data_IF_942692439081
#
_entry.id   IF_942692439081
#
_cell.length_a   1.000
_cell.length_b   1.000
_cell.length_c   1.000
_cell.angle_alpha   90.00
_cell.angle_beta   90.00
_cell.angle_gamma   90.00
#
_symmetry.space_group_name_H-M   'P 1'
#
loop_
_entity.id
_entity.type
_entity.pdbx_description
1 polymer ?
#
# COMPACT_ATOMS: atom_id res chain seq x y z
N UNK A 1 1.93 -41.59 62.78
CA UNK A 1 3.07 -40.80 63.51
C UNK A 1 2.99 -39.53 62.85
N UNK A 2 3.25 -38.30 63.54
CA UNK A 2 3.34 -36.89 63.56
C UNK A 2 2.54 -36.01 61.91
N UNK A 3 1.27 -36.10 61.95
CA UNK A 3 0.68 -34.75 61.67
C UNK A 3 1.47 -33.51 62.05
N UNK A 4 1.86 -32.29 61.33
CA UNK A 4 2.09 -31.04 61.84
C UNK A 4 1.55 -30.10 60.47
N UNK A 5 0.83 -29.24 61.67
CA UNK A 5 0.23 -27.82 61.42
C UNK A 5 0.75 -26.90 60.95
N UNK A 6 0.12 -26.26 60.02
CA UNK A 6 0.86 -24.67 59.80
C UNK A 6 -0.68 -24.21 59.83
N UNK A 7 -0.97 -23.48 60.67
CA UNK A 7 -0.72 -21.72 61.35
C UNK A 7 -1.28 -21.09 59.57
N UNK A 8 -3.17 -20.80 60.12
CA UNK A 8 -3.46 -19.31 59.90
C UNK A 8 -3.23 -18.28 60.23
N UNK A 9 -2.32 -17.49 59.78
CA UNK A 9 -2.07 -16.35 59.70
C UNK A 9 -3.49 -15.14 59.25
N UNK A 10 -4.11 -14.47 60.34
CA UNK A 10 -5.11 -13.50 60.07
C UNK A 10 -4.15 -11.95 60.20
N UNK A 11 -4.20 -11.19 59.52
CA UNK A 11 -3.40 -9.52 59.03
C UNK A 11 -4.39 -9.01 59.22
N UNK A 12 -5.28 -8.34 60.13
CA UNK A 12 -5.86 -7.05 60.15
C UNK A 12 -5.43 -5.73 60.16
N UNK A 13 -5.59 -5.13 58.58
CA UNK A 13 -4.73 -4.15 58.37
C UNK A 13 -5.85 -3.09 58.22
N UNK A 14 -6.37 -2.22 59.39
CA UNK A 14 -7.09 -0.79 59.61
C UNK A 14 -6.70 0.09 59.28
N UNK A 15 -7.80 0.79 58.25
CA UNK A 15 -7.38 1.74 57.07
C UNK A 15 -6.44 2.85 57.73
N UNK A 16 -5.81 3.65 56.58
CA UNK A 16 -6.00 4.97 56.23
C UNK A 16 -6.25 5.66 55.10
N UNK A 17 -7.76 6.30 54.84
CA UNK A 17 -8.40 6.73 53.93
C UNK A 17 -7.32 7.76 53.44
N UNK A 18 -6.80 7.59 52.38
CA UNK A 18 -6.48 8.30 51.14
C UNK A 18 -7.29 8.98 50.55
N UNK A 19 -7.72 10.39 50.35
CA UNK A 19 -8.51 10.62 49.58
C UNK A 19 -8.19 9.99 48.26
N UNK A 20 -8.97 9.40 47.12
CA UNK A 20 -8.70 8.74 46.24
C UNK A 20 -9.24 10.28 44.84
N UNK A 21 -8.10 10.79 45.16
CA UNK A 21 -7.84 11.37 43.51
C UNK A 21 -8.32 10.73 42.48
N UNK A 22 -9.13 11.33 41.97
CA UNK A 22 -10.29 10.68 40.78
C UNK A 22 -9.20 10.86 39.66
N UNK A 23 -9.17 9.35 39.31
CA UNK A 23 -8.75 9.02 38.03
C UNK A 23 -9.58 9.88 36.96
N UNK A 24 -8.95 11.55 36.95
CA UNK A 24 -9.62 12.37 35.50
C UNK A 24 -8.60 11.08 34.53
N UNK A 25 -9.66 10.22 33.73
CA UNK A 25 -9.22 9.32 32.89
C UNK A 25 -8.93 10.61 31.64
N UNK A 26 -7.50 10.40 31.74
CA UNK A 26 -6.68 11.30 30.33
C UNK A 26 -7.97 11.15 29.20
N UNK A 27 -8.28 12.06 28.71
CA UNK A 27 -9.51 12.27 27.64
C UNK A 27 -9.04 11.21 26.59
N UNK A 28 -10.10 10.45 26.64
CA UNK A 28 -10.19 9.26 25.47
C UNK A 28 -10.16 9.90 24.32
N UNK A 29 -9.04 10.08 23.77
CA UNK A 29 -8.96 11.44 22.54
C UNK A 29 -10.44 10.63 21.59
N UNK A 30 -10.96 11.51 21.14
CA UNK A 30 -11.98 11.43 20.38
C UNK A 30 -11.64 11.64 19.15
N UNK A 31 -11.86 10.47 18.60
CA UNK A 31 -12.23 10.18 17.29
C UNK A 31 -13.29 10.33 16.25
N UNK A 32 -12.59 11.59 14.79
CA UNK A 32 -13.57 12.29 14.47
C UNK A 32 -15.12 10.61 14.16
N UNK A 33 -16.07 12.16 13.84
CA UNK A 33 -17.26 10.79 13.39
C UNK A 33 -16.97 10.38 11.98
N UNK A 34 -17.18 9.38 11.75
CA UNK A 34 -17.50 8.76 10.05
C UNK A 34 -18.40 9.55 9.77
N UNK A 35 -18.40 10.78 8.68
CA UNK A 35 -19.11 10.74 7.72
C UNK A 35 -19.22 11.29 6.24
N UNK A 36 -18.04 10.49 5.66
CA UNK A 36 -17.55 9.86 4.43
C UNK A 36 -18.26 8.81 4.73
N UNK A 37 -18.87 8.01 3.20
CA UNK A 37 -19.07 6.68 3.39
C UNK A 37 -18.84 6.07 1.71
N UNK A 38 -17.94 5.22 1.74
CA UNK A 38 -18.01 4.15 0.20
C UNK A 38 -18.70 3.13 0.39
N UNK A 39 -18.19 1.97 -0.61
CA UNK A 39 -18.76 0.99 -0.62
C UNK A 39 -18.46 -0.25 0.82
N UNK A 40 -16.87 -0.24 1.25
CA UNK A 40 -15.72 -0.88 2.09
C UNK A 40 -15.53 0.34 3.15
N UNK A 41 -15.47 1.04 2.61
CA UNK A 41 -14.89 2.41 3.57
C UNK A 41 -15.92 3.33 4.12
N UNK A 42 -15.68 3.72 5.77
CA UNK A 42 -16.19 4.60 6.16
C UNK A 42 -15.46 5.64 6.53
N UNK A 43 -15.02 7.12 6.37
CA UNK A 43 -14.01 7.46 6.76
C UNK A 43 -14.03 8.81 7.78
N UNK A 44 -13.57 9.00 8.72
CA UNK A 44 -13.63 9.82 9.91
C UNK A 44 -12.85 11.24 9.21
N UNK A 45 -13.02 12.39 9.61
CA UNK A 45 -11.78 13.81 9.15
C UNK A 45 -11.90 14.44 10.23
N UNK A 46 -11.01 14.99 10.38
CA UNK A 46 -10.06 16.08 11.88
C UNK A 46 -10.36 17.08 11.32
N UNK A 47 -11.37 18.10 11.04
CA UNK A 47 -11.42 19.14 11.05
C UNK A 47 -12.18 19.60 9.57
N UNK A 48 -11.94 20.72 8.90
CA UNK A 48 -12.83 20.88 7.57
C UNK A 48 -12.37 20.00 6.70
N UNK A 49 -11.64 19.20 6.25
CA UNK A 49 -10.65 19.05 5.11
C UNK A 49 -11.92 17.61 4.49
N UNK A 50 -11.98 17.45 2.79
CA UNK A 50 -12.91 16.86 2.75
C UNK A 50 -12.10 16.34 1.43
N UNK A 51 -11.65 14.80 1.39
CA UNK A 51 -11.30 13.87 0.42
C UNK A 51 -11.92 14.77 -1.34
N UNK A 52 -10.62 14.50 -1.95
CA UNK A 52 -11.42 14.68 -3.51
C UNK A 52 -12.40 13.50 -3.79
N UNK A 53 -13.61 13.74 -4.66
CA UNK A 53 -14.79 13.16 -4.55
C UNK A 53 -14.08 11.70 -5.42
N UNK A 54 -12.90 11.12 -6.26
CA UNK A 54 -12.75 10.13 -6.38
C UNK A 54 -11.88 9.05 -5.85
N UNK A 55 -11.25 9.75 -4.01
CA UNK A 55 -10.73 9.29 -3.24
C UNK A 55 -11.45 7.73 -2.32
N UNK A 56 -12.85 7.86 -2.20
CA UNK A 56 -13.48 6.59 -1.78
C UNK A 56 -13.95 5.59 -2.51
N UNK A 57 -14.10 6.18 -4.08
CA UNK A 57 -14.18 4.97 -4.90
C UNK A 57 -13.12 4.31 -5.24
N UNK A 58 -12.08 4.87 -5.25
CA UNK A 58 -10.51 4.19 -5.80
C UNK A 58 -10.35 3.17 -3.93
N UNK A 59 -10.40 3.75 -3.12
CA UNK A 59 -10.35 2.97 -2.02
C UNK A 59 -10.81 1.48 -1.84
N UNK A 60 -12.55 1.83 -2.39
CA UNK A 60 -13.27 0.35 -2.64
C UNK A 60 -12.64 -0.05 -3.97
N UNK A 61 -12.59 0.08 -5.16
CA UNK A 61 -11.53 -0.43 -5.89
C UNK A 61 -10.25 -1.37 -5.54
N UNK A 62 -9.85 -0.53 -4.66
CA UNK A 62 -8.53 -1.30 -4.08
C UNK A 62 -8.99 -2.73 -2.97
N UNK A 63 -10.24 -2.65 -2.09
CA UNK A 63 -10.75 -3.78 -1.68
C UNK A 63 -11.04 -4.67 -2.59
N UNK A 64 -11.95 -4.14 -3.65
CA UNK A 64 -12.28 -5.60 -4.78
C UNK A 64 -11.00 -6.03 -5.47
N UNK A 65 -9.95 -5.43 -6.07
CA UNK A 65 -8.81 -5.77 -6.62
C UNK A 65 -8.10 -7.01 -5.64
N UNK A 66 -8.14 -6.85 -4.27
CA UNK A 66 -7.62 -7.35 -3.54
C UNK A 66 -8.50 -8.55 -3.41
N UNK A 67 -9.51 -8.57 -2.93
CA UNK A 67 -10.38 -9.69 -3.16
C UNK A 67 -9.95 -10.59 -4.67
N UNK A 68 -10.24 -9.90 -5.72
CA UNK A 68 -10.15 -10.42 -6.32
C UNK A 68 -8.36 -11.60 -6.89
N UNK A 69 -7.48 -10.90 -6.18
CA UNK A 69 -6.01 -11.12 -6.48
C UNK A 69 -5.79 -12.28 -5.65
N UNK A 70 -6.50 -12.36 -4.25
CA UNK A 70 -6.60 -13.38 -3.12
C UNK A 70 -7.61 -14.44 -3.16
N UNK A 71 -8.37 -14.26 -4.44
CA UNK A 71 -9.84 -15.16 -4.29
C UNK A 71 -10.46 -14.77 -3.19
N UNK A 72 -10.38 -14.01 -2.06
CA UNK A 72 -11.04 -13.75 -1.27
C UNK A 72 -12.41 -12.98 -1.35
N UNK A 73 -14.16 -13.35 -0.32
CA UNK A 73 -15.11 -12.25 -0.70
C UNK A 73 -14.20 -11.16 0.20
N UNK A 74 -14.89 -10.13 -0.04
CA UNK A 74 -15.05 -8.94 -0.13
C UNK A 74 -16.18 -8.43 1.00
N UNK A 75 -17.12 -9.30 0.74
CA UNK A 75 -18.77 -9.38 1.42
C UNK A 75 -18.66 -8.48 2.74
N UNK A 76 -17.87 -9.47 4.01
CA UNK A 76 -17.33 -8.77 4.87
C UNK A 76 -16.68 -7.59 5.20
N UNK A 77 -16.14 -6.99 4.50
CA UNK A 77 -14.76 -6.30 4.61
C UNK A 77 -15.48 -4.67 4.58
N UNK A 78 -15.08 -4.41 6.23
CA UNK A 78 -15.33 -3.03 6.03
C UNK A 78 -14.68 -2.16 7.24
N UNK A 79 -13.53 -1.32 6.36
CA UNK A 79 -12.74 -0.44 6.93
C UNK A 79 -13.11 1.21 7.63
N UNK A 80 -12.76 0.91 9.01
CA UNK A 80 -12.86 2.50 9.09
C UNK A 80 -11.04 3.44 9.01
N UNK A 81 -11.23 4.21 8.45
CA UNK A 81 -10.50 4.70 7.87
C UNK A 81 -10.29 6.76 8.63
N UNK A 82 -9.70 7.29 9.33
CA UNK A 82 -9.00 8.22 9.60
C UNK A 82 -8.00 9.09 9.41
N UNK A 83 -8.42 10.43 8.79
CA UNK A 83 -7.86 11.67 8.26
C UNK A 83 -7.83 12.30 9.22
N UNK A 84 -6.26 12.28 9.88
CA UNK A 84 -6.25 13.01 11.47
C UNK A 84 -4.98 13.75 10.68
N UNK A 85 -4.83 14.61 11.82
CA UNK A 85 -3.76 16.01 11.86
C UNK A 85 -2.19 15.19 12.48
N UNK A 86 -1.37 15.49 11.93
CA UNK A 86 0.10 14.16 12.12
C UNK A 86 0.16 14.29 13.42
N UNK A 87 -0.14 15.52 14.23
CA UNK A 87 0.05 15.56 15.94
C UNK A 87 -0.44 13.99 16.24
N UNK A 88 -2.06 14.17 15.85
CA UNK A 88 -3.13 12.91 16.34
C UNK A 88 -2.74 11.54 15.71
N UNK A 89 -1.99 10.93 15.02
CA UNK A 89 -1.28 10.43 13.86
C UNK A 89 0.30 10.29 14.99
N UNK A 90 1.05 11.03 15.40
CA UNK A 90 1.99 10.78 16.41
C UNK A 90 1.78 9.94 17.75
N UNK A 91 0.70 10.32 18.04
CA UNK A 91 -0.05 9.89 19.30
C UNK A 91 -0.49 8.40 19.26
N UNK A 92 -1.08 8.22 18.09
CA UNK A 92 -1.88 6.95 18.06
C UNK A 92 -0.58 5.81 17.52
N UNK A 93 -0.13 5.92 16.70
CA UNK A 93 0.89 5.24 15.86
C UNK A 93 2.26 5.61 16.18
N UNK A 94 2.90 6.09 16.69
CA UNK A 94 4.05 7.05 17.42
C UNK A 94 4.60 7.87 16.68
N UNK A 95 5.40 8.78 17.27
CA UNK A 95 6.21 9.55 16.78
C UNK A 95 6.44 9.74 15.09
N UNK A 96 6.57 10.65 14.74
CA UNK A 96 6.93 10.64 12.70
C UNK A 96 6.27 9.80 12.02
N UNK A 97 5.31 9.06 12.70
CA UNK A 97 4.75 8.22 11.76
C UNK A 97 3.61 8.71 10.72
N UNK A 98 3.72 8.52 9.82
CA UNK A 98 2.93 9.03 8.54
C UNK A 98 1.63 8.74 8.25
N UNK A 99 1.51 7.40 8.95
CA UNK A 99 0.25 6.77 9.21
C UNK A 99 0.53 5.08 9.25
N UNK A 100 -0.85 4.73 10.20
CA UNK A 100 -1.00 3.08 10.27
C UNK A 100 -1.75 2.32 10.29
N UNK A 101 -2.06 0.82 9.73
CA UNK A 101 -2.71 0.18 10.39
C UNK A 101 -3.11 -0.68 11.77
N UNK A 102 -3.69 -0.12 12.99
CA UNK A 102 -4.45 -0.63 13.90
C UNK A 102 -5.72 -1.43 14.16
N UNK A 103 -5.66 -2.19 15.02
CA UNK A 103 -6.87 -2.89 15.08
C UNK A 103 -8.18 -1.60 15.33
N UNK A 104 -9.11 -2.19 14.42
CA UNK A 104 -9.86 -1.00 14.26
C UNK A 104 -10.20 0.16 13.24
N UNK A 105 -9.11 0.39 13.01
CA UNK A 105 -8.71 1.30 11.24
C UNK A 105 -7.69 1.22 10.89
N UNK A 106 -7.55 2.62 9.83
CA UNK A 106 -6.24 3.19 9.21
C UNK A 106 -6.48 4.16 9.95
N UNK A 107 -5.17 4.69 10.14
CA UNK A 107 -4.78 6.61 11.02
C UNK A 107 -3.72 7.32 9.75
N UNK A 108 -4.17 8.23 9.28
CA UNK A 108 -2.84 8.55 8.90
C UNK A 108 -3.40 10.19 8.93
N UNK A 109 -2.21 10.92 8.56
CA UNK A 109 -2.41 12.50 7.93
C UNK A 109 -2.12 12.66 6.55
N UNK A 110 -2.69 11.65 5.91
CA UNK A 110 -3.37 11.72 4.35
C UNK A 110 -4.37 11.61 4.17
N UNK A 111 -5.27 11.67 3.22
CA UNK A 111 -6.92 11.27 2.54
C UNK A 111 -6.18 10.12 2.19
N UNK A 112 -5.55 9.37 1.71
CA UNK A 112 -4.85 8.32 1.17
C UNK A 112 -3.94 7.39 1.25
N UNK A 113 -3.58 6.43 1.96
CA UNK A 113 -2.52 5.36 1.92
C UNK A 113 -2.21 4.40 1.69
N UNK A 114 -2.25 3.98 0.52
CA UNK A 114 -2.67 2.63 -0.24
C UNK A 114 -1.74 1.17 0.70
N UNK A 115 -0.92 1.82 1.05
CA UNK A 115 0.08 0.63 2.04
C UNK A 115 -0.77 0.30 3.49
N UNK A 116 -1.32 1.03 3.89
CA UNK A 116 -2.02 1.27 5.54
C UNK A 116 -3.17 0.31 4.74
N UNK A 117 -3.32 0.84 3.91
CA UNK A 117 -4.96 -0.01 3.18
C UNK A 117 -4.86 -1.28 2.89
N UNK A 118 -3.87 -1.73 2.40
CA UNK A 118 -3.16 -3.24 2.52
C UNK A 118 -3.57 -3.70 3.56
N UNK A 119 -2.66 -3.15 4.38
CA UNK A 119 -2.84 -3.70 5.96
C UNK A 119 -4.02 -4.33 6.43
N UNK A 120 -4.82 -3.23 6.43
CA UNK A 120 -6.36 -3.21 6.64
C UNK A 120 -7.04 -4.22 6.49
N UNK A 121 -7.23 -4.40 4.97
CA UNK A 121 -7.90 -5.39 4.05
C UNK A 121 -7.25 -6.99 4.53
N UNK A 122 -5.97 -6.51 4.60
CA UNK A 122 -5.40 -8.02 4.52
C UNK A 122 -5.40 -8.74 6.05
N UNK A 123 -5.27 -7.96 7.29
CA UNK A 123 -5.01 -8.49 8.29
C UNK A 123 -6.89 -8.71 8.87
N UNK A 124 -7.59 -8.00 8.53
CA UNK A 124 -8.98 -8.17 8.55
C UNK A 124 -9.61 -10.08 8.08
N UNK A 125 -8.52 -10.32 6.75
CA UNK A 125 -8.77 -11.59 6.33
C UNK A 125 -8.09 -12.72 7.70
N UNK A 126 -7.06 -12.29 7.72
CA UNK A 126 -5.95 -13.48 8.65
C UNK A 126 -5.00 -13.09 9.60
N UNK A 127 -5.43 -11.85 10.29
CA UNK A 127 -4.91 -11.49 11.03
C UNK A 127 -3.35 -10.56 10.53
N UNK A 128 -2.35 -10.00 11.38
CA UNK A 128 -0.83 -9.97 11.19
C UNK A 128 -0.22 -10.96 10.95
N UNK A 129 0.26 -10.93 10.40
CA UNK A 129 1.51 -11.92 10.08
C UNK A 129 2.92 -11.53 10.11
N UNK A 130 3.78 -12.03 10.51
CA UNK A 130 5.61 -11.80 10.41
C UNK A 130 5.75 -10.58 9.61
N UNK A 131 6.21 -9.76 10.34
CA UNK A 131 6.42 -8.36 9.81
C UNK A 131 7.42 -7.94 8.44
N UNK A 132 8.21 -8.44 7.73
CA UNK A 132 8.81 -8.67 6.30
C UNK A 132 8.06 -9.00 5.38
N UNK A 133 7.27 -10.10 5.89
CA UNK A 133 6.24 -10.46 4.94
C UNK A 133 5.05 -9.42 4.95
N UNK A 134 4.47 -8.73 6.28
CA UNK A 134 3.32 -8.03 5.87
C UNK A 134 3.62 -6.45 5.14
N UNK A 135 4.88 -6.02 5.81
CA UNK A 135 5.66 -4.78 5.18
C UNK A 135 5.48 -4.92 3.37
N UNK A 136 6.03 -5.78 2.89
CA UNK A 136 6.67 -6.11 2.10
C UNK A 136 5.11 -6.54 1.54
N UNK A 137 4.02 -6.85 1.83
CA UNK A 137 2.87 -7.18 0.73
C UNK A 137 2.41 -5.82 0.58
N UNK A 138 1.90 -4.69 1.66
CA UNK A 138 1.69 -3.47 2.06
C UNK A 138 2.71 -2.90 0.65
N UNK A 139 3.95 -2.88 0.90
CA UNK A 139 4.73 -1.89 -0.26
C UNK A 139 4.45 -2.88 -1.71
N UNK A 140 4.15 -3.87 -1.82
CA UNK A 140 3.75 -4.63 -2.94
C UNK A 140 2.92 -4.39 -3.40
N UNK A 141 1.59 -4.03 -2.94
CA UNK A 141 0.27 -3.87 -3.88
C UNK A 141 -0.43 -2.48 -3.40
N UNK A 142 0.44 -1.83 -2.06
CA UNK A 142 0.05 -0.69 -2.10
C UNK A 142 1.23 0.86 -2.32
N UNK A 143 2.14 0.65 -2.45
CA UNK A 143 3.35 1.28 -3.02
C UNK A 143 3.67 1.84 -4.46
N UNK A 144 3.10 2.61 -4.88
CA UNK A 144 3.25 3.39 -5.85
C UNK A 144 4.93 4.22 -6.30
N UNK A 145 5.17 4.50 -5.37
CA UNK A 145 6.43 5.66 -4.87
C UNK A 145 7.87 5.20 -4.67
N UNK A 146 8.00 3.65 -4.43
CA UNK A 146 9.07 2.94 -4.45
C UNK A 146 9.54 2.84 -6.37
N UNK A 147 10.66 3.22 -6.75
CA UNK A 147 11.05 3.06 -8.13
C UNK A 147 11.57 1.47 -7.84
N UNK A 148 12.04 0.99 -8.85
CA UNK A 148 12.76 0.23 -9.40
C UNK A 148 13.49 -0.27 -8.20
N UNK A 149 13.83 -1.60 -7.36
CA UNK A 149 15.06 -1.51 -6.60
C UNK A 149 16.24 -2.54 -6.79
N UNK A 150 16.86 -2.32 -6.37
CA UNK A 150 18.38 -2.77 -7.04
C UNK A 150 18.78 -3.77 -5.92
N UNK A 151 18.94 -5.14 -5.76
CA UNK A 151 18.62 -6.07 -4.93
C UNK A 151 20.75 -5.64 -4.78
N UNK A 152 21.64 -5.25 -4.89
CA UNK A 152 22.81 -5.29 -3.95
C UNK A 152 22.79 -5.38 -2.47
N UNK A 153 21.59 -4.83 -1.52
CA UNK A 153 21.72 -4.54 -0.26
C UNK A 153 21.01 -6.28 0.06
N UNK A 154 20.66 -7.08 -0.35
CA UNK A 154 19.62 -8.20 0.26
C UNK A 154 20.02 -9.05 1.44
N UNK A 155 21.36 -9.09 1.64
CA UNK A 155 21.49 -10.34 2.98
C UNK A 155 21.40 -9.85 4.15
N UNK A 156 21.46 -8.70 4.83
CA UNK A 156 21.14 -7.71 5.74
C UNK A 156 19.41 -8.10 5.96
N UNK A 157 18.30 -8.11 4.77
CA UNK A 157 17.29 -8.11 4.75
C UNK A 157 16.47 -9.50 5.22
N UNK A 158 17.19 -10.48 4.71
CA UNK A 158 16.75 -11.64 5.20
C UNK A 158 17.16 -11.99 6.86
N UNK A 159 18.15 -11.30 7.55
CA UNK A 159 18.50 -11.07 8.95
C UNK A 159 17.55 -10.68 9.57
N UNK A 160 16.62 -10.12 8.95
CA UNK A 160 15.36 -9.07 9.63
C UNK A 160 13.95 -10.28 9.95
N UNK A 161 14.02 -11.38 8.94
CA UNK A 161 13.14 -12.33 9.36
C UNK A 161 12.90 -13.11 10.39
N UNK A 162 11.74 -12.88 11.58
CA UNK A 162 11.71 -13.38 13.15
C UNK A 162 13.08 -12.46 14.30
N UNK A 163 13.70 -11.12 13.25
CA UNK A 163 14.66 -10.82 14.64
C UNK A 163 13.13 -9.82 15.31
N UNK A 164 14.10 -9.23 16.47
CA UNK A 164 13.28 -8.39 17.73
C UNK A 164 12.79 -7.44 16.79
N UNK A 165 12.05 -6.67 17.55
CA UNK A 165 10.97 -5.82 16.72
C UNK A 165 11.74 -4.05 16.90
N UNK A 166 12.93 -4.40 17.28
CA UNK A 166 14.04 -2.98 16.78
C UNK A 166 14.50 -3.35 15.50
N UNK A 167 14.41 -3.46 14.62
CA UNK A 167 15.03 -3.15 13.31
C UNK A 167 14.24 -3.02 12.61
N UNK A 168 15.18 -1.77 11.57
CA UNK A 168 14.12 -1.48 10.67
C UNK A 168 14.23 -2.04 9.69
N UNK A 169 13.24 -2.53 9.21
CA UNK A 169 12.95 -3.34 7.71
C UNK A 169 12.85 -2.29 6.53
N UNK A 170 14.05 -2.85 5.43
CA UNK A 170 13.93 -2.54 4.31
C UNK A 170 12.94 -2.91 3.43
N UNK A 171 11.69 -1.60 3.33
CA UNK A 171 10.71 -1.58 2.84
C UNK A 171 10.74 -2.16 1.64
N UNK A 172 11.35 -1.66 0.67
CA UNK A 172 12.13 -1.69 -0.94
C UNK A 172 12.10 -3.24 -1.48
N UNK A 173 13.00 -3.90 0.19
CA UNK A 173 13.66 -5.29 -0.49
C UNK A 173 12.19 -6.07 -0.20
N UNK A 174 11.76 -5.45 1.11
CA UNK A 174 10.56 -6.45 1.35
C UNK A 174 9.64 -6.85 0.26
N UNK A 175 9.28 -5.54 -0.53
CA UNK A 175 7.75 -5.49 -1.50
C UNK A 175 8.53 -6.24 -2.60
N UNK A 176 10.02 -5.68 -3.06
CA UNK A 176 10.41 -6.68 -3.73
C UNK A 176 10.19 -7.59 -4.01
N UNK A 177 10.68 -8.59 -2.96
CA UNK A 177 10.31 -10.40 -2.59
C UNK A 177 9.39 -10.71 -2.54
N UNK A 178 8.07 -9.66 -1.92
CA UNK A 178 7.07 -10.49 -2.02
C UNK A 178 6.22 -10.13 -3.20
N UNK A 179 6.70 -9.42 -3.94
CA UNK A 179 5.99 -9.57 -5.52
C UNK A 179 6.96 -10.64 -6.29
N UNK A 180 7.74 -10.94 -6.07
CA UNK A 180 8.32 -12.18 -6.68
C UNK A 180 8.11 -13.28 -6.26
N UNK A 181 7.73 -13.32 -4.84
CA UNK A 181 6.92 -14.58 -4.63
C UNK A 181 5.50 -14.79 -4.90
N UNK A 182 4.75 -13.42 -4.97
CA UNK A 182 3.09 -13.33 -5.79
C UNK A 182 3.14 -14.05 -7.29
N UNK A 183 4.68 -13.77 -7.89
CA UNK A 183 4.76 -13.93 -9.18
C UNK A 183 5.22 -15.57 -9.37
N UNK A 184 5.72 -15.77 -9.02
CA UNK A 184 6.37 -17.52 -8.88
C UNK A 184 5.51 -18.08 -8.63
N UNK A 185 4.59 -17.61 -7.17
CA UNK A 185 4.10 -18.80 -6.92
C UNK A 185 2.31 -18.77 -6.56
N UNK A 186 1.89 -17.30 -7.21
CA UNK A 186 0.35 -16.56 -6.88
C UNK A 186 0.23 -16.34 -5.72
N UNK A 187 -0.97 -15.11 -5.69
CA UNK A 187 -1.04 -14.79 -4.63
C UNK A 187 -1.90 -15.41 -3.82
N UNK A 188 -2.64 -16.16 -4.22
CA UNK A 188 -3.11 -17.46 -3.29
C UNK A 188 -2.20 -17.91 -2.18
N UNK A 189 -0.98 -17.95 -3.08
CA UNK A 189 -0.27 -19.32 -2.10
C UNK A 189 0.53 -18.23 -1.17
N UNK A 190 0.90 -16.93 -1.76
CA UNK A 190 1.98 -16.41 -0.42
C UNK A 190 0.67 -15.86 0.34
N UNK A 191 -0.59 -15.58 0.33
CA UNK A 191 -1.81 -15.10 1.51
C UNK A 191 -1.62 -16.36 2.58
N UNK A 192 -1.72 -17.72 1.86
CA UNK A 192 -1.95 -18.89 2.50
C UNK A 192 -0.84 -19.00 3.65
N UNK A 193 0.72 -18.41 3.23
CA UNK A 193 1.49 -18.21 3.88
C UNK A 193 1.60 -17.47 5.08
N UNK A 194 0.89 -16.15 4.77
CA UNK A 194 0.70 -15.42 5.47
C UNK A 194 0.27 -15.19 6.74
N UNK A 195 -1.22 -16.27 5.97
CA UNK A 195 -2.22 -16.74 7.46
C UNK A 195 -2.01 -17.93 8.47
N UNK A 196 -0.62 -18.85 8.03
CA UNK A 196 0.50 -19.15 8.93
C UNK A 196 1.30 -18.78 9.63
N UNK A 197 1.47 -17.24 9.85
CA UNK A 197 2.61 -16.70 10.38
C UNK A 197 1.95 -15.60 11.34
N UNK A 198 3.13 -15.23 12.45
CA UNK A 198 2.65 -14.65 13.58
C UNK A 198 4.00 -13.62 13.70
N UNK A 199 3.22 -12.37 13.97
CA UNK A 199 4.37 -11.29 14.45
C UNK A 199 5.80 -11.80 15.51
N UNK A 200 5.27 -12.31 16.10
CA UNK A 200 6.28 -13.05 17.27
C UNK A 200 6.82 -14.45 17.25
N UNK A 201 6.76 -14.96 15.69
CA UNK A 201 7.23 -16.31 15.41
C UNK A 201 8.50 -16.19 15.29
N UNK A 202 9.65 -16.86 15.53
CA UNK A 202 10.99 -16.74 15.06
C UNK A 202 11.54 -17.25 14.04
N UNK A 203 12.30 -16.52 13.74
CA UNK A 203 12.70 -16.88 11.97
C UNK A 203 13.06 -18.53 11.48
N UNK A 204 12.98 -19.40 12.67
CA UNK A 204 13.32 -20.90 12.73
C UNK A 204 11.80 -21.59 11.82
N UNK A 205 10.55 -21.01 12.89
CA UNK A 205 9.26 -21.34 12.65
C UNK A 205 8.94 -20.53 11.18
N UNK A 206 9.05 -19.72 10.83
CA UNK A 206 9.09 -18.71 9.64
C UNK A 206 9.40 -19.55 8.47
N UNK A 207 10.43 -19.98 8.85
CA UNK A 207 11.31 -20.73 7.76
C UNK A 207 10.88 -21.96 7.18
N UNK A 208 9.91 -22.99 8.20
CA UNK A 208 9.26 -23.91 8.14
C UNK A 208 7.87 -23.39 7.28
N UNK A 209 7.30 -22.49 7.76
CA UNK A 209 5.73 -22.01 7.33
C UNK A 209 6.30 -21.67 5.70
N UNK A 210 7.55 -21.33 5.34
CA UNK A 210 7.86 -21.06 4.41
C UNK A 210 7.80 -22.24 3.05
N UNK A 211 8.73 -23.32 3.95
CA UNK A 211 9.00 -24.31 3.16
C UNK A 211 7.78 -25.12 2.46
N UNK A 212 7.07 -25.19 4.01
CA UNK A 212 5.28 -25.70 4.11
C UNK A 212 4.51 -25.26 2.97
N UNK A 213 4.74 -23.67 2.42
CA UNK A 213 4.02 -23.11 1.91
C UNK A 213 4.69 -23.13 0.03
N UNK A 214 5.61 -23.01 0.10
CA UNK A 214 6.28 -22.81 -0.97
C UNK A 214 6.81 -24.11 -1.94
N UNK A 215 7.26 -24.99 -0.85
CA UNK A 215 7.62 -26.20 -1.84
C UNK A 215 9.32 -25.86 -1.86
N UNK A 216 10.22 -24.65 -1.25
CA UNK A 216 11.20 -24.92 -1.58
C UNK A 216 11.90 -23.61 0.36
N UNK A 217 13.04 -24.16 0.71
CA UNK A 217 13.51 -23.32 1.64
C UNK A 217 13.68 -21.75 1.20
N UNK A 218 13.32 -20.91 2.47
CA UNK A 218 13.48 -19.85 2.28
C UNK A 218 14.88 -18.99 1.48
N UNK A 219 16.05 -19.92 2.17
CA UNK A 219 17.24 -18.95 1.80
C UNK A 219 17.35 -19.58 -0.51
N UNK A 220 17.07 -20.89 -0.51
CA UNK A 220 16.79 -20.68 -2.07
C UNK A 220 15.96 -20.38 -2.66
N UNK A 221 14.50 -19.33 -2.32
CA UNK A 221 13.96 -18.72 -2.88
C UNK A 221 14.60 -17.18 -3.03
N UNK A 222 15.09 -16.91 -2.40
CA UNK A 222 16.11 -15.46 -1.66
C UNK A 222 17.00 -15.62 -3.10
N UNK A 223 17.66 -16.83 -3.35
CA UNK A 223 19.15 -16.97 -4.11
C UNK A 223 18.76 -16.78 -5.40
N UNK A 224 17.41 -17.11 -5.64
CA UNK A 224 16.55 -17.53 -6.62
C UNK A 224 15.95 -15.84 -7.09
N UNK A 225 15.49 -15.35 -6.22
CA UNK A 225 15.41 -13.96 -6.79
C UNK A 225 16.61 -13.23 -6.82
N UNK A 226 17.21 -13.01 -5.82
CA UNK A 226 18.53 -12.37 -6.67
C UNK A 226 19.27 -13.29 -7.87
N UNK A 227 18.82 -14.07 -8.34
CA UNK A 227 19.37 -14.64 -9.70
C UNK A 227 18.45 -14.08 -11.00
N UNK A 228 17.18 -13.57 -10.43
CA UNK A 228 16.47 -13.12 -11.33
C UNK A 228 16.80 -11.16 -11.14
N UNK A 229 16.92 -10.90 -10.23
CA UNK A 229 17.10 -9.14 -10.58
C UNK A 229 16.53 -8.67 -9.69
N UNK A 230 16.13 -7.63 -10.49
CA UNK A 230 15.17 -6.12 -10.41
C UNK A 230 13.62 -6.33 -9.55
N UNK A 231 13.24 -6.33 -8.43
CA UNK A 231 12.13 -6.40 -8.42
C UNK A 231 10.75 -5.59 -9.06
N UNK A 232 9.63 -5.23 -9.45
CA UNK A 232 8.65 -4.30 -9.72
C UNK A 232 7.96 -4.19 -8.27
N UNK A 233 7.19 -3.01 -8.73
CA UNK A 233 5.87 -2.99 -7.41
C UNK A 233 4.61 -3.10 -8.37
N UNK A 234 3.84 -3.63 -7.77
CA UNK A 234 1.87 -3.93 -8.22
C UNK A 234 1.29 -2.78 -8.29
N UNK A 235 0.82 -2.30 -9.82
CA UNK A 235 -0.26 -0.77 -9.31
C UNK A 235 -2.01 -1.54 -9.96
N UNK A 236 -1.99 -2.76 -8.44
CA UNK A 236 -3.02 -2.93 -8.58
C UNK A 236 -4.42 -2.50 -8.83
N UNK A 237 -5.19 -1.53 -7.71
CA UNK A 237 -6.65 -0.98 -8.35
C UNK A 237 -5.98 0.31 -10.05
N UNK A 238 -4.76 0.39 -10.16
CA UNK A 238 -4.51 1.24 -11.57
C UNK A 238 -4.74 -0.05 -12.43
N UNK A 239 -4.07 -0.64 -12.45
CA UNK A 239 -3.66 -2.29 -13.63
C UNK A 239 -5.67 -2.23 -13.94
N UNK A 240 -6.38 -2.18 -13.31
CA UNK A 240 -7.60 -3.03 -12.99
C UNK A 240 -8.64 -2.13 -13.99
N UNK A 241 -8.18 -0.53 -13.97
CA UNK A 241 -8.92 0.46 -14.95
C UNK A 241 -9.55 0.22 -16.21
N UNK A 242 -10.34 0.15 -16.45
CA UNK A 242 -10.45 0.21 -18.01
C UNK A 242 -9.73 0.79 -18.80
N UNK A 243 -9.15 0.70 -20.36
CA UNK A 243 -8.20 1.27 -21.20
C UNK A 243 -9.00 1.97 -21.87
N UNK A 244 -8.70 3.39 -21.78
CA UNK A 244 -9.28 4.15 -22.78
C UNK A 244 -8.63 3.79 -24.08
N UNK A 245 -9.90 3.86 -24.91
CA UNK A 245 -9.91 3.32 -26.45
C UNK A 245 -8.87 4.16 -27.54
N UNK A 246 -8.22 3.52 -28.14
CA UNK A 246 -7.83 3.81 -29.40
C UNK A 246 -8.15 4.92 -30.29
N UNK A 247 -8.03 6.13 -30.84
CA UNK A 247 -8.39 6.37 -32.26
C UNK A 247 -7.68 5.24 -33.23
N UNK A 248 -8.31 5.90 -34.05
CA UNK A 248 -7.52 4.86 -35.66
C UNK A 248 -6.03 5.11 -36.15
N UNK A 249 -5.03 6.35 -35.63
CA UNK A 249 -3.86 6.37 -35.44
C UNK A 249 -2.85 6.36 -34.25
N UNK A 250 -3.54 6.81 -33.14
CA UNK A 250 -3.03 7.15 -32.10
C UNK A 250 -3.92 6.97 -31.01
N UNK A 251 -3.39 6.56 -29.30
CA UNK A 251 -4.46 6.49 -28.24
C UNK A 251 -3.88 7.96 -27.91
N UNK A 252 -4.70 8.58 -27.28
CA UNK A 252 -4.85 10.26 -26.90
C UNK A 252 -6.26 10.59 -25.72
N UNK A 253 -5.69 11.07 -25.07
CA UNK A 253 -6.17 11.27 -23.58
C UNK A 253 -6.26 12.53 -22.97
N UNK A 254 -7.14 13.16 -22.90
CA UNK A 254 -7.39 14.83 -22.36
C UNK A 254 -7.47 14.44 -20.81
N UNK A 255 -6.40 14.33 -20.56
CA UNK A 255 -6.38 14.00 -19.06
C UNK A 255 -6.16 15.49 -17.85
N UNK A 256 -7.45 15.76 -17.19
CA UNK A 256 -7.42 16.68 -16.29
C UNK A 256 -7.72 15.76 -15.09
N UNK A 257 -7.31 15.86 -14.15
CA UNK A 257 -7.55 15.31 -12.95
C UNK A 257 -8.13 16.67 -11.68
N UNK A 258 -9.52 16.68 -11.36
CA UNK A 258 -9.84 17.42 -10.80
C UNK A 258 -10.43 16.84 -9.48
N UNK A 259 -10.38 17.43 -8.26
CA UNK A 259 -10.97 16.97 -6.52
C UNK A 259 -12.28 16.33 -7.04
N UNK A 260 -13.25 17.20 -7.85
CA UNK A 260 -14.66 17.29 -8.05
C UNK A 260 -14.87 16.29 -8.82
N UNK A 261 -14.21 15.62 -9.51
CA UNK A 261 -14.62 13.87 -10.60
C UNK A 261 -14.01 13.30 -9.89
N UNK A 262 -12.93 12.67 -10.12
CA UNK A 262 -11.81 11.87 -10.31
C UNK A 262 -10.59 11.27 -9.61
N UNK A 263 -10.47 13.02 -9.31
CA UNK A 263 -9.13 13.24 -8.28
C UNK A 263 -9.04 12.46 -6.97
N UNK A 264 -8.26 11.80 -6.84
CA UNK A 264 -7.64 11.14 -5.79
C UNK A 264 -6.51 12.21 -4.73
N UNK A 265 -6.80 11.69 -3.39
CA UNK A 265 -6.39 12.95 -2.37
C UNK A 265 -6.97 13.80 -1.65
N UNK A 266 -6.53 15.29 -1.51
CA UNK A 266 -5.08 15.41 -2.12
C UNK A 266 -3.82 15.02 -1.18
N UNK A 267 -3.22 15.40 -1.95
CA UNK A 267 -1.52 14.51 -1.78
C UNK A 267 -0.87 15.50 -1.08
N UNK A 268 -1.57 15.35 0.94
CA UNK A 268 -1.23 16.02 1.60
C UNK A 268 0.77 15.68 1.91
N UNK A 269 1.68 16.71 1.82
CA UNK A 269 2.44 16.39 3.36
C UNK A 269 2.18 16.80 4.01
N UNK A 270 2.66 15.81 5.62
CA UNK A 270 2.26 15.60 6.98
C UNK A 270 1.98 17.20 7.37
N UNK A 271 2.32 18.31 6.95
CA UNK A 271 2.48 19.34 7.47
C UNK A 271 0.97 20.34 6.87
N UNK A 272 0.45 19.82 5.80
CA UNK A 272 -1.14 20.58 5.18
C UNK A 272 -1.76 20.02 5.00
N UNK A 273 -2.96 19.66 5.19
CA UNK A 273 -4.07 19.19 4.72
C UNK A 273 -4.88 19.63 3.28
N UNK A 274 -3.76 20.51 2.72
CA UNK A 274 -3.82 20.88 1.05
C UNK A 274 -2.69 20.10 0.11
N UNK A 275 -3.23 19.66 -0.41
CA UNK A 275 -2.09 18.31 -1.27
C UNK A 275 -2.72 18.69 -2.79
N UNK A 276 -1.45 18.56 -3.71
CA UNK A 276 -2.06 18.05 -4.94
C UNK A 276 -3.15 16.77 -5.69
N UNK A 277 -4.22 17.10 -6.33
CA UNK A 277 -4.75 15.93 -6.43
C UNK A 277 -4.23 15.25 -7.35
N UNK A 278 -4.69 14.00 -7.47
CA UNK A 278 -3.44 12.91 -8.47
C UNK A 278 -4.97 11.96 -9.18
N UNK A 279 -4.45 11.29 -10.34
CA UNK A 279 -4.88 10.33 -10.99
C UNK A 279 -4.44 8.85 -11.86
N UNK A 280 -5.15 8.29 -12.55
CA UNK A 280 -4.57 7.35 -13.29
C UNK A 280 -5.57 7.18 -14.41
N UNK A 281 -4.69 7.13 -15.65
CA UNK A 281 -5.72 6.57 -16.84
C UNK A 281 -4.59 5.70 -17.31
N UNK A 282 -5.17 4.38 -18.21
CA UNK A 282 -5.20 3.58 -18.81
C UNK A 282 -5.01 3.36 -20.47
N UNK A 283 -4.00 2.37 -20.92
CA UNK A 283 -4.33 2.16 -22.33
C UNK A 283 -3.38 0.81 -22.31
N UNK A 284 -4.00 0.12 -23.97
CA UNK A 284 -3.49 -1.01 -24.34
C UNK A 284 -2.72 -0.89 -25.45
N UNK A 285 -1.21 -1.82 -25.42
CA UNK A 285 -0.75 -1.29 -26.85
C UNK A 285 -0.87 -3.20 -27.29
N UNK A 286 -1.42 -3.16 -28.51
CA UNK A 286 -1.88 -4.59 -29.02
C UNK A 286 -0.56 -5.40 -29.51
N UNK A 287 0.29 -4.76 -30.01
CA UNK A 287 1.54 -5.59 -30.89
C UNK A 287 2.76 -4.39 -29.92
N UNK A 288 3.66 -5.31 -29.48
CA UNK A 288 4.98 -4.37 -29.37
C UNK A 288 5.68 -3.63 -30.43
N UNK A 289 6.34 -2.63 -30.04
CA UNK A 289 7.06 -2.38 -31.23
C UNK A 289 7.91 -0.63 -30.74
N UNK A 290 7.76 0.24 -31.04
CA UNK A 290 8.41 1.56 -31.08
C UNK A 290 7.21 2.29 -30.88
N UNK A 291 7.40 3.02 -30.42
CA UNK A 291 6.23 4.21 -29.99
C UNK A 291 7.07 5.57 -29.26
N UNK A 292 6.02 6.49 -29.44
CA UNK A 292 6.72 7.95 -29.08
C UNK A 292 5.41 8.51 -28.14
N UNK A 293 5.53 8.44 -26.55
CA UNK A 293 4.90 9.28 -25.48
C UNK A 293 4.94 10.80 -25.96
N UNK A 294 3.72 11.34 -25.90
CA UNK A 294 3.78 12.80 -26.10
C UNK A 294 2.86 13.55 -24.99
N UNK A 295 3.38 14.56 -24.09
CA UNK A 295 2.74 15.20 -23.49
C UNK A 295 2.81 16.90 -24.25
N UNK A 296 1.45 17.01 -24.15
CA UNK A 296 1.16 18.75 -24.39
C UNK A 296 1.00 19.38 -22.89
N UNK A 297 1.78 20.00 -22.38
CA UNK A 297 1.60 21.12 -21.07
C UNK A 297 2.82 21.26 -20.87
N UNK A 298 3.18 21.81 -19.47
CA UNK A 298 4.52 21.75 -18.99
C UNK A 298 4.94 20.83 -18.36
N UNK A 299 6.23 20.98 -18.37
CA UNK A 299 7.21 19.63 -17.93
C UNK A 299 7.12 19.32 -17.17
N UNK A 300 6.46 17.92 -17.00
CA UNK A 300 6.27 16.45 -15.76
C UNK A 300 7.02 15.32 -16.08
N UNK A 301 7.49 15.11 -15.66
CA UNK A 301 7.78 13.50 -15.81
C UNK A 301 7.24 12.66 -15.56
N UNK A 302 6.38 12.00 -16.36
CA UNK A 302 5.21 11.13 -15.89
C UNK A 302 6.09 9.99 -16.25
N UNK A 303 5.37 8.88 -15.85
CA UNK A 303 5.45 7.22 -15.71
C UNK A 303 4.53 6.33 -16.36
N UNK A 304 4.68 5.55 -17.48
CA UNK A 304 3.80 4.47 -18.11
C UNK A 304 4.65 3.38 -17.38
N UNK A 305 3.39 2.65 -16.87
CA UNK A 305 3.95 1.40 -15.96
C UNK A 305 3.53 0.10 -16.94
N UNK A 306 3.53 -0.61 -17.22
CA UNK A 306 3.34 -2.07 -18.03
C UNK A 306 2.74 -3.11 -16.62
N UNK A 307 1.44 -3.40 -16.84
CA UNK A 307 0.17 -3.87 -15.95
C UNK A 307 0.51 -5.35 -15.91
N UNK A 308 1.56 -5.96 -16.77
CA UNK A 308 1.63 -7.35 -16.88
C UNK A 308 2.97 -8.07 -15.30
N UNK A 309 3.05 -9.26 -15.45
CA UNK A 309 4.16 -9.74 -14.59
C UNK A 309 5.37 -8.90 -14.24
N UNK A 310 6.16 -8.55 -13.35
CA UNK A 310 7.79 -8.03 -13.49
C UNK A 310 8.42 -8.71 -14.69
N UNK A 311 8.46 -10.17 -15.19
CA UNK A 311 9.34 -10.29 -15.85
C UNK A 311 9.04 -10.37 -17.08
N UNK A 312 7.90 -9.67 -17.70
CA UNK A 312 7.59 -9.24 -18.91
C UNK A 312 7.75 -7.34 -19.31
N UNK A 313 7.96 -7.07 -17.78
CA UNK A 313 7.77 -5.42 -17.53
C UNK A 313 9.31 -4.88 -17.83
N UNK A 314 8.71 -3.80 -18.86
CA UNK A 314 9.89 -3.00 -19.74
C UNK A 314 10.11 -1.77 -18.48
N UNK A 315 11.05 -1.13 -17.93
CA UNK A 315 11.51 -0.02 -17.09
C UNK A 315 10.17 0.87 -17.41
N UNK A 316 9.69 1.33 -16.29
CA UNK A 316 8.69 2.28 -16.55
C UNK A 316 9.19 3.66 -17.66
N UNK A 317 8.44 3.90 -18.34
CA UNK A 317 8.95 5.04 -19.41
C UNK A 317 8.47 6.16 -18.59
N UNK A 318 9.35 7.00 -18.69
CA UNK A 318 9.65 8.34 -17.86
C UNK A 318 9.37 9.08 -19.33
N UNK A 319 8.62 10.38 -19.44
CA UNK A 319 7.67 11.21 -20.37
C UNK A 319 7.53 12.19 -20.04
N UNK A 320 7.33 12.92 -20.92
CA UNK A 320 6.67 14.58 -20.25
C UNK A 320 7.55 15.83 -20.26
N UNK A 321 8.99 15.51 -21.41
CA UNK A 321 9.60 17.03 -21.55
C UNK A 321 8.92 17.77 -22.56
N UNK A 322 8.34 18.86 -22.84
CA UNK A 322 8.00 19.03 -23.75
C UNK A 322 8.90 19.34 -25.06
N UNK A 323 8.35 18.59 -26.36
CA UNK A 323 9.41 18.99 -27.43
C UNK A 323 10.82 17.75 -27.76
N UNK A 324 10.23 16.72 -26.86
CA UNK A 324 11.24 15.66 -26.28
C UNK A 324 10.81 13.93 -26.63
N UNK A 325 10.01 13.83 -27.34
CA UNK A 325 9.41 12.52 -27.67
C UNK A 325 10.20 11.49 -28.29
N UNK A 326 11.44 11.18 -27.40
CA UNK A 326 12.03 9.92 -28.02
C UNK A 326 11.61 8.62 -28.14
N UNK A 327 11.48 7.69 -28.83
CA UNK A 327 11.00 6.40 -29.19
C UNK A 327 11.47 6.01 -28.30
N UNK A 328 10.51 5.05 -27.90
CA UNK A 328 10.58 4.06 -26.60
C UNK A 328 9.76 2.97 -27.09
N UNK A 329 10.40 1.48 -26.54
CA UNK A 329 10.26 -0.15 -27.18
C UNK A 329 9.04 -0.16 -25.99
N UNK A 330 7.51 -0.30 -26.29
CA UNK A 330 6.79 -1.14 -26.07
C UNK A 330 6.50 -2.74 -25.96
N UNK A 331 6.40 -3.35 -25.01
CA UNK A 331 5.61 -4.62 -24.99
C UNK A 331 4.21 -4.52 -25.36
N UNK A 332 3.12 -5.72 -25.84
CA UNK A 332 1.72 -5.65 -25.88
C UNK A 332 1.38 -5.74 -24.29
N UNK A 333 0.08 -5.63 -24.42
CA UNK A 333 -0.38 -5.19 -23.02
C UNK A 333 -1.05 -3.89 -22.38
N UNK A 334 -1.45 -3.68 -21.53
CA UNK A 334 -1.74 -3.37 -20.40
C UNK A 334 -0.85 -2.00 -19.87
N UNK A 335 -0.63 -0.87 -19.85
CA UNK A 335 -0.35 0.13 -19.48
C UNK A 335 -0.91 0.88 -18.47
N UNK A 336 -0.35 1.24 -17.74
CA UNK A 336 -1.33 2.76 -16.88
C UNK A 336 -0.24 3.98 -16.41
N UNK A 337 -0.52 5.15 -16.52
CA UNK A 337 0.23 6.42 -16.43
C UNK A 337 -0.74 7.13 -15.31
N UNK A 338 0.40 7.61 -14.36
CA UNK A 338 0.06 8.77 -12.99
C UNK A 338 -0.25 9.98 -13.73
N UNK A 339 -1.64 10.88 -13.57
CA UNK A 339 -1.89 11.73 -13.81
C UNK A 339 -1.53 13.19 -12.80
N UNK A 340 -0.48 13.62 -12.84
CA UNK A 340 -0.64 14.58 -11.47
C UNK A 340 -1.98 15.76 -12.05
N UNK A 341 -2.80 16.03 -11.05
CA UNK A 341 -3.63 17.13 -10.77
C UNK A 341 -3.08 18.90 -10.56
N UNK A 342 -4.19 19.71 -10.44
CA UNK A 342 -4.02 20.83 -10.30
C UNK A 342 -4.48 21.34 -9.40
N UNK A 343 -4.10 22.16 -8.30
CA UNK A 343 -5.45 22.67 -7.64
C UNK A 343 -6.21 24.41 -7.76
N UNK A 344 -5.34 24.49 -8.70
CA UNK A 344 -6.01 25.73 -9.54
C UNK A 344 -7.20 25.23 -10.49
N UNK A 345 -7.16 24.52 -11.58
CA UNK A 345 -7.87 24.37 -12.42
C UNK A 345 -8.09 23.19 -13.26
N UNK A 346 -9.08 23.16 -14.05
CA UNK A 346 -9.55 21.73 -15.26
C UNK A 346 -8.10 21.74 -16.29
N UNK A 347 -6.85 21.88 -15.19
CA UNK A 347 -5.85 21.11 -16.51
C UNK A 347 -5.64 19.96 -17.25
N UNK A 348 -6.37 19.80 -18.17
CA UNK A 348 -5.82 19.10 -19.08
C UNK A 348 -4.97 18.67 -19.79
N UNK A 349 -4.06 18.04 -19.36
CA UNK A 349 -2.71 17.67 -20.28
C UNK A 349 -2.95 16.24 -21.63
N UNK A 350 -3.11 16.66 -22.61
CA UNK A 350 -3.35 16.02 -23.86
C UNK A 350 -2.25 15.04 -23.84
N UNK A 351 -2.51 13.86 -23.28
CA UNK A 351 -1.58 12.51 -23.60
C UNK A 351 -1.43 11.74 -24.98
N UNK A 352 -0.38 11.66 -25.57
CA UNK A 352 -0.44 10.89 -26.82
C UNK A 352 0.44 9.54 -27.02
N UNK A 353 0.13 8.68 -27.61
CA UNK A 353 0.85 7.26 -27.72
C UNK A 353 0.62 7.48 -28.97
N UNK A 354 2.03 7.21 -30.09
CA UNK A 354 1.96 6.76 -31.34
C UNK A 354 2.63 6.43 -31.65
N UNK A 355 2.32 5.12 -32.52
CA UNK A 355 3.23 4.22 -33.41
C UNK A 355 4.44 4.58 -34.05
N UNK A 356 5.82 4.25 -34.10
CA UNK A 356 6.89 4.71 -35.37
C UNK A 356 6.45 3.93 -36.43
N UNK A 357 6.41 4.43 -37.88
CA UNK A 357 6.03 3.05 -38.63
C UNK A 357 6.96 2.47 -39.12
#
# INVERSE_FOLDING_TARGET
MSSVKAKTLLLSLLGVGAPMSGCEGEPEEQLPELSEHGMYVSMGIEGEASPCGGTLVWMDRHVEALGVLFERSVADVSIEYYWLRQASVDELCGLDAYACALPGGVYSSGPLVEHEFVHAVVNGWTGPGERFFDEGLAVALGDHIFGPYVAEEFDEALSMIGADRKLEIDYPTAGAFVTDLIEVHGASAVLAFYDGTDRNDSGEAIAELFEQAFGSSLEAAHQAFLARGRGCTMLLPACSLPPVAWDVDAWAVDAGVSCSVDGLGPDAGPETLGGTPWGFTSFEISSAGSYRLELDGPAYPMFAHHCGPCAERAPSVAFGVPGEAEPVELAAGRYVVRLPGSPSYDRVYPLRVVPEG
#
